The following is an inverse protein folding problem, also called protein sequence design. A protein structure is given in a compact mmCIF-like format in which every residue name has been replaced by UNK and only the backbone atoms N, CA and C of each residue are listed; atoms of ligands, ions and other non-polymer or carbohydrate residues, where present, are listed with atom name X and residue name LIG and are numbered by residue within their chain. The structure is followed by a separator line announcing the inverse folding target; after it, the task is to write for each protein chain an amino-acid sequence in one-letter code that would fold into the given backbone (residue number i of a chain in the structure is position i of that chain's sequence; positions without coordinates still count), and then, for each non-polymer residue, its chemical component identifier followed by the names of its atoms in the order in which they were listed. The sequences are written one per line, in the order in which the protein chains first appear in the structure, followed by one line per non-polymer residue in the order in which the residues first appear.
data_IF_719905224913
#
_entry.id   IF_719905224913
#
_cell.length_a   1.000
_cell.length_b   1.000
_cell.length_c   1.000
_cell.angle_alpha   90.00
_cell.angle_beta   90.00
_cell.angle_gamma   90.00
#
_symmetry.space_group_name_H-M   'P 1'
#
loop_
_entity.id
_entity.type
_entity.pdbx_description
1 polymer ?
#
# COMPACT_ATOMS: atom_id res chain seq x y z
N UNK A 1 11.96 -29.61 11.58
CA UNK A 1 12.54 -28.84 11.27
C UNK A 1 11.72 -27.82 10.70
N UNK A 2 11.82 -26.27 11.80
CA UNK A 2 11.08 -25.76 11.47
C UNK A 2 11.05 -25.22 10.27
N UNK A 3 10.42 -24.53 9.34
CA UNK A 3 10.28 -23.76 8.12
C UNK A 3 10.73 -22.71 7.95
N UNK A 4 11.13 -22.47 6.52
CA UNK A 4 12.02 -21.21 6.53
C UNK A 4 11.61 -20.44 5.68
N UNK A 5 10.75 -19.21 5.90
CA UNK A 5 9.94 -18.34 4.30
C UNK A 5 10.65 -16.89 4.35
N UNK A 6 10.99 -16.82 3.10
CA UNK A 6 11.52 -15.36 3.04
C UNK A 6 10.71 -14.59 2.17
N UNK A 7 10.67 -13.08 2.54
CA UNK A 7 10.04 -12.21 1.69
C UNK A 7 10.77 -11.51 1.37
N UNK A 8 11.14 -11.81 0.25
CA UNK A 8 12.38 -10.48 -0.88
C UNK A 8 12.18 -9.59 -1.52
N UNK A 9 12.43 -8.27 -1.23
CA UNK A 9 11.87 -7.14 -1.86
C UNK A 9 12.96 -6.14 -1.85
N UNK A 10 12.84 -5.24 -3.00
CA UNK A 10 13.74 -3.82 -3.27
C UNK A 10 12.71 -2.51 -3.00
N UNK A 11 11.57 -2.75 -2.32
CA UNK A 11 10.51 -1.33 -2.21
C UNK A 11 10.27 -1.38 -0.71
N UNK A 12 10.82 -0.53 0.40
CA UNK A 12 11.42 -0.32 1.32
C UNK A 12 9.92 0.15 2.22
N UNK A 13 9.02 0.70 1.72
CA UNK A 13 7.86 0.60 2.71
C UNK A 13 7.06 -0.71 2.63
N UNK A 14 7.47 -1.77 1.98
CA UNK A 14 7.16 -3.06 1.72
C UNK A 14 7.90 -3.80 2.77
N UNK A 15 9.31 -3.49 2.58
CA UNK A 15 10.18 -4.03 3.63
C UNK A 15 9.91 -4.08 4.83
N UNK A 16 9.46 -2.84 5.20
CA UNK A 16 9.42 -2.62 6.34
C UNK A 16 7.70 -2.86 7.33
N UNK A 17 6.70 -2.89 6.27
CA UNK A 17 5.50 -3.31 6.48
C UNK A 17 5.68 -5.12 6.89
N UNK A 18 6.08 -5.60 5.93
CA UNK A 18 6.04 -7.47 6.18
C UNK A 18 7.33 -7.51 7.09
N UNK A 19 8.26 -7.04 7.38
CA UNK A 19 9.18 -6.88 8.81
C UNK A 19 8.36 -6.66 9.94
N UNK A 20 7.68 -5.65 10.15
CA UNK A 20 6.83 -5.51 11.25
C UNK A 20 5.57 -7.00 11.39
N UNK A 21 4.48 -6.80 10.58
CA UNK A 21 3.78 -8.18 10.34
C UNK A 21 4.36 -9.40 10.92
N UNK A 22 5.67 -9.93 10.36
CA UNK A 22 6.13 -10.90 10.38
C UNK A 22 7.07 -11.29 11.95
N UNK A 23 7.83 -10.02 12.78
CA UNK A 23 8.06 -9.73 14.00
C UNK A 23 6.77 -9.87 15.20
N UNK A 24 6.16 -8.96 14.35
CA UNK A 24 4.40 -9.26 15.47
C UNK A 24 3.99 -10.76 15.69
N UNK A 25 3.82 -11.43 14.61
CA UNK A 25 3.28 -12.59 14.63
C UNK A 25 4.03 -13.44 15.38
N UNK A 26 5.82 -13.16 15.23
CA UNK A 26 7.15 -14.24 16.18
C UNK A 26 6.38 -13.94 17.40
N UNK A 27 6.12 -12.63 18.27
CA UNK A 27 5.95 -12.33 18.89
C UNK A 27 4.53 -12.98 19.74
N UNK A 28 4.16 -13.20 18.93
CA UNK A 28 2.49 -14.18 19.24
C UNK A 28 2.66 -15.32 18.91
N UNK A 29 3.83 -16.23 18.59
CA UNK A 29 4.53 -17.29 18.63
C UNK A 29 3.49 -18.27 17.24
N UNK A 30 3.07 -17.36 16.48
CA UNK A 30 2.60 -17.79 15.44
C UNK A 30 3.25 -18.12 13.90
N UNK A 31 4.42 -17.98 13.70
CA UNK A 31 5.28 -18.01 13.31
C UNK A 31 6.91 -18.48 13.73
N UNK A 32 7.68 -19.48 13.09
CA UNK A 32 8.77 -19.67 13.24
C UNK A 32 9.58 -18.33 13.78
N UNK A 33 10.91 -18.73 14.33
CA UNK A 33 11.93 -17.40 14.12
C UNK A 33 12.70 -17.52 12.97
N UNK A 34 13.08 -18.46 12.20
CA UNK A 34 13.11 -18.49 10.81
C UNK A 34 12.82 -17.56 9.51
N UNK A 35 11.75 -17.31 10.08
CA UNK A 35 10.58 -16.53 9.19
C UNK A 35 11.57 -15.18 8.70
N UNK A 36 11.95 -14.80 7.67
CA UNK A 36 12.85 -13.59 7.30
C UNK A 36 12.07 -12.42 6.28
N UNK A 37 12.19 -11.12 6.28
CA UNK A 37 11.77 -10.23 5.41
C UNK A 37 13.20 -9.49 4.75
N UNK A 38 14.25 -9.48 3.76
CA UNK A 38 15.20 -9.21 3.28
C UNK A 38 14.88 -8.21 2.30
N UNK A 39 15.62 -7.40 2.21
CA UNK A 39 15.89 -6.36 1.11
C UNK A 39 16.86 -6.59 0.43
N UNK A 40 16.42 -5.96 -0.85
CA UNK A 40 17.56 -6.05 -1.91
C UNK A 40 17.82 -4.24 -2.21
N UNK A 41 19.05 -3.96 -2.36
CA UNK A 41 19.68 -2.50 -2.56
C UNK A 41 19.54 -2.35 -3.89
N UNK A 42 19.12 -1.43 -4.82
CA UNK A 42 20.24 -0.90 -5.98
C UNK A 42 20.97 -1.52 -6.44
N UNK A 43 22.04 -1.94 -5.76
CA UNK A 43 23.46 -2.11 -5.99
C UNK A 43 23.48 -3.30 -5.52
N UNK A 44 22.78 -4.47 -5.37
CA UNK A 44 23.40 -5.82 -4.46
C UNK A 44 23.28 -6.45 -5.89
N UNK A 45 24.65 -6.96 -5.67
CA UNK A 45 25.06 -8.26 -6.52
C UNK A 45 24.74 -9.49 -5.87
N UNK A 46 24.41 -10.77 -7.16
CA UNK A 46 24.19 -12.15 -6.65
C UNK A 46 25.57 -12.52 -5.85
N UNK A 47 25.14 -12.98 -4.81
CA UNK A 47 26.74 -13.93 -4.11
C UNK A 47 26.47 -14.86 -3.04
N UNK A 48 27.51 -15.48 -2.47
CA UNK A 48 27.32 -16.82 -1.81
C UNK A 48 26.65 -15.93 -0.82
N UNK A 49 26.41 -15.29 -0.56
CA UNK A 49 25.96 -14.68 1.16
C UNK A 49 24.38 -15.08 0.60
N UNK A 50 23.85 -14.48 -0.61
CA UNK A 50 22.72 -14.54 -0.97
C UNK A 50 21.95 -16.40 -1.02
N UNK A 51 23.24 -17.17 -1.70
CA UNK A 51 23.23 -18.46 -1.93
C UNK A 51 22.69 -18.95 -0.09
N UNK A 52 23.50 -18.49 0.53
CA UNK A 52 23.61 -19.11 1.87
C UNK A 52 21.89 -18.76 2.42
N UNK A 53 21.84 -17.59 2.17
CA UNK A 53 20.59 -16.42 3.10
C UNK A 53 18.90 -17.83 2.41
N UNK A 54 19.16 -17.81 1.34
CA UNK A 54 17.91 -18.24 0.65
C UNK A 54 18.32 -19.88 0.52
N UNK A 55 19.47 -20.67 0.45
CA UNK A 55 19.28 -22.34 0.05
C UNK A 55 18.97 -23.04 0.57
N UNK A 56 17.94 -22.66 2.08
CA UNK A 56 17.08 -23.83 2.57
C UNK A 56 15.70 -23.38 3.23
N UNK A 57 15.47 -22.21 2.14
CA UNK A 57 14.20 -21.48 1.92
C UNK A 57 12.91 -22.92 1.22
N UNK A 58 11.79 -22.92 2.42
CA UNK A 58 10.78 -23.28 1.58
C UNK A 58 9.71 -23.05 1.16
N UNK A 59 9.87 -21.56 0.84
CA UNK A 59 9.56 -20.65 0.31
C UNK A 59 9.75 -19.43 0.06
N UNK A 60 10.17 -18.80 -1.01
CA UNK A 60 10.04 -17.49 -1.34
C UNK A 60 9.20 -16.78 -1.88
N UNK A 61 8.73 -15.75 -1.19
CA UNK A 61 7.80 -14.77 -1.85
C UNK A 61 8.98 -12.91 -2.08
N UNK A 62 8.48 -12.94 -3.63
CA UNK A 62 9.42 -11.94 -3.92
C UNK A 62 8.53 -10.74 -4.55
N UNK A 63 9.23 -9.41 -4.42
CA UNK A 63 8.65 -8.35 -4.85
C UNK A 63 9.28 -7.17 -5.32
N UNK A 64 9.52 -7.19 -6.26
CA UNK A 64 10.65 -5.77 -6.95
C UNK A 64 9.83 -5.22 -7.90
N UNK A 65 10.66 -3.73 -7.97
CA UNK A 65 9.82 -2.81 -8.90
C UNK A 65 11.63 -2.40 -9.31
N UNK A 66 11.22 -2.06 -10.16
CA UNK A 66 12.21 -1.27 -11.32
C UNK A 66 13.12 -2.62 -12.35
N UNK A 67 13.58 -2.18 -13.66
CA UNK A 67 14.14 -3.43 -14.60
C UNK A 67 15.68 -3.81 -14.44
N UNK A 68 16.40 -2.77 -13.23
CA UNK A 68 17.97 -2.68 -13.04
C UNK A 68 17.99 -3.79 -12.26
N UNK A 69 17.54 -4.33 -10.93
CA UNK A 69 17.50 -5.27 -10.47
C UNK A 69 17.06 -6.16 -11.06
N UNK A 70 16.20 -6.38 -12.28
CA UNK A 70 16.21 -7.65 -12.61
C UNK A 70 17.16 -7.98 -13.79
N UNK A 71 17.61 -7.34 -14.15
CA UNK A 71 18.57 -8.09 -14.59
C UNK A 71 20.46 -8.70 -14.09
N UNK A 72 20.98 -7.86 -12.91
CA UNK A 72 21.54 -7.85 -12.03
C UNK A 72 21.66 -9.47 -10.49
N UNK A 73 20.16 -9.18 -10.44
CA UNK A 73 20.35 -9.95 -9.74
C UNK A 73 19.25 -10.85 -9.52
N UNK A 74 18.13 -10.58 -10.18
CA UNK A 74 17.01 -11.56 -10.25
C UNK A 74 17.42 -12.84 -11.24
N UNK A 75 17.60 -12.47 -12.19
CA UNK A 75 18.11 -14.20 -13.29
C UNK A 75 18.67 -14.69 -12.49
N UNK A 76 20.12 -14.35 -11.68
CA UNK A 76 20.75 -15.50 -10.95
C UNK A 76 20.21 -16.02 -10.09
N UNK A 77 19.17 -15.21 -9.55
CA UNK A 77 17.99 -15.48 -8.24
C UNK A 77 17.58 -17.26 -8.86
N UNK A 78 16.54 -16.90 -10.12
CA UNK A 78 16.02 -17.73 -10.46
C UNK A 78 16.86 -18.87 -10.98
N UNK A 79 17.62 -19.05 -11.78
CA UNK A 79 18.98 -20.47 -11.74
C UNK A 79 19.07 -20.46 -10.27
N UNK A 80 19.09 -20.02 -9.50
CA UNK A 80 19.64 -20.69 -8.03
C UNK A 80 18.40 -21.29 -7.33
N UNK A 81 17.26 -21.06 -7.54
CA UNK A 81 15.84 -21.62 -6.89
C UNK A 81 15.70 -22.57 -8.13
N UNK A 82 16.01 -22.35 -9.36
CA UNK A 82 15.94 -23.84 -10.18
C UNK A 82 16.44 -25.10 -10.04
N UNK A 83 17.94 -24.59 -9.57
CA UNK A 83 19.03 -25.64 -9.15
C UNK A 83 18.38 -26.15 -7.66
N UNK A 84 18.18 -25.83 -6.88
CA UNK A 84 18.26 -25.87 -5.75
C UNK A 84 16.56 -26.59 -5.50
N UNK A 85 15.72 -26.11 -6.75
CA UNK A 85 13.96 -26.76 -6.32
C UNK A 85 13.28 -25.99 -5.16
N UNK A 86 13.62 -24.93 -5.14
CA UNK A 86 13.30 -23.44 -4.30
C UNK A 86 11.79 -22.86 -4.94
N UNK A 87 10.53 -23.20 -3.97
CA UNK A 87 9.50 -22.80 -4.55
C UNK A 87 9.45 -21.27 -4.45
N UNK A 88 9.18 -20.19 -5.46
CA UNK A 88 8.63 -19.30 -5.27
C UNK A 88 7.84 -18.45 -5.92
N UNK A 89 7.06 -17.33 -5.87
CA UNK A 89 6.22 -16.32 -6.26
C UNK A 89 7.10 -15.30 -6.91
N UNK A 90 6.80 -14.60 -7.35
CA UNK A 90 7.50 -13.28 -8.13
C UNK A 90 6.07 -12.45 -8.64
N UNK A 91 5.85 -11.53 -7.43
CA UNK A 91 4.71 -10.54 -7.91
C UNK A 91 5.15 -9.12 -8.49
N UNK A 92 5.22 -9.12 -9.77
CA UNK A 92 5.23 -8.42 -10.73
C UNK A 92 4.67 -7.11 -10.56
N UNK A 93 5.24 -6.12 -9.83
CA UNK A 93 4.04 -4.89 -9.93
C UNK A 93 3.57 -4.24 -10.82
N UNK A 94 2.94 -4.67 -11.72
CA UNK A 94 1.94 -4.10 -12.77
C UNK A 94 2.15 -4.31 -14.20
N UNK A 95 3.14 -5.40 -14.02
CA UNK A 95 3.11 -6.23 -15.67
C UNK A 95 2.59 -7.98 -15.34
N UNK A 96 2.14 -8.22 -16.51
CA UNK A 96 1.94 -9.46 -16.10
C UNK A 96 3.40 -10.17 -16.67
N UNK A 97 3.81 -10.43 -17.80
CA UNK A 97 5.36 -10.44 -18.53
C UNK A 97 6.09 -10.34 -17.06
N UNK A 98 6.32 -9.84 -16.27
CA UNK A 98 7.36 -10.03 -15.04
C UNK A 98 6.83 -11.31 -14.01
N UNK A 99 5.73 -11.42 -13.46
CA UNK A 99 5.35 -12.78 -13.48
C UNK A 99 5.91 -14.19 -13.78
N UNK A 100 6.27 -14.34 -11.63
CA UNK A 100 7.25 -16.16 -12.44
C UNK A 100 6.60 -16.62 -10.94
N UNK A 101 6.76 -18.05 -11.10
CA UNK A 101 6.44 -18.90 -10.01
C UNK A 101 6.75 -20.32 -10.50
N UNK A 102 7.13 -21.30 -9.36
CA UNK A 102 7.83 -22.24 -9.25
C UNK A 102 7.16 -23.09 -8.17
N UNK A 103 6.26 -23.79 -8.32
CA UNK A 103 5.88 -25.02 -6.85
C UNK A 103 4.92 -23.99 -6.08
N UNK A 104 4.16 -22.72 -6.25
CA UNK A 104 2.82 -22.25 -6.00
C UNK A 104 1.92 -22.70 -6.83
N UNK A 105 0.94 -22.35 -6.57
CA UNK A 105 -0.70 -22.91 -7.09
C UNK A 105 -1.24 -21.73 -7.36
N UNK A 106 -1.79 -22.06 -8.78
CA UNK A 106 -2.64 -20.46 -9.20
C UNK A 106 -3.77 -19.84 -8.44
N UNK A 107 -4.20 -20.95 -8.01
CA UNK A 107 -5.34 -20.24 -6.69
C UNK A 107 -4.57 -19.75 -5.50
N UNK A 108 -3.49 -19.97 -5.28
CA UNK A 108 -2.91 -19.65 -4.23
C UNK A 108 -2.18 -18.10 -4.31
N UNK A 109 -1.75 -17.63 -5.74
CA UNK A 109 -1.38 -17.01 -6.53
C UNK A 109 -2.07 -15.83 -6.39
N UNK A 110 -3.74 -16.14 -6.74
CA UNK A 110 -4.53 -15.14 -6.57
C UNK A 110 -4.52 -14.64 -5.32
N UNK A 111 -4.72 -15.75 -4.42
CA UNK A 111 -4.73 -15.22 -2.88
C UNK A 111 -4.08 -14.06 -1.90
N UNK A 112 -2.85 -14.42 -2.77
CA UNK A 112 -1.48 -13.63 -2.46
C UNK A 112 -1.41 -12.36 -2.54
N UNK A 113 -1.86 -12.19 -4.30
CA UNK A 113 -2.06 -10.97 -4.54
C UNK A 113 -3.20 -10.06 -4.04
N UNK A 114 -4.49 -11.05 -3.74
CA UNK A 114 -5.17 -10.26 -2.65
C UNK A 114 -5.23 -9.47 -1.31
N UNK A 115 -3.97 -10.28 -1.08
CA UNK A 115 -3.47 -9.97 0.62
C UNK A 115 -2.88 -8.34 0.32
N UNK A 116 -1.70 -8.59 -0.43
CA UNK A 116 -0.69 -7.97 -1.01
C UNK A 116 -1.52 -6.38 -1.87
N UNK A 117 -2.52 -6.74 -2.28
CA UNK A 117 -3.25 -5.79 -2.80
C UNK A 117 -3.78 -4.52 -2.11
N UNK A 118 -4.17 -5.71 -1.15
CA UNK A 118 -5.60 -4.69 -0.19
C UNK A 118 -4.51 -3.85 1.09
N UNK A 119 -3.31 -4.32 1.06
CA UNK A 119 -2.16 -4.22 1.72
C UNK A 119 -2.90 -3.77 3.26
N UNK A 120 -2.32 -3.05 4.27
CA UNK A 120 -2.45 -3.16 5.84
C UNK A 120 -1.59 -4.18 6.38
N UNK A 121 -1.74 -4.03 7.75
CA UNK A 121 -1.02 -4.75 8.98
C UNK A 121 -1.89 -6.05 8.81
N UNK A 122 -3.17 -6.05 8.79
CA UNK A 122 -3.75 -7.20 9.33
C UNK A 122 -3.73 -8.16 8.26
N UNK A 123 -3.67 -7.77 6.82
CA UNK A 123 -3.44 -8.56 5.67
C UNK A 123 -1.99 -8.91 5.15
N UNK A 124 -1.10 -7.97 5.92
CA UNK A 124 0.24 -8.58 6.09
C UNK A 124 0.50 -10.04 7.07
N UNK A 125 -0.08 -9.71 8.03
CA UNK A 125 -0.03 -11.12 8.73
C UNK A 125 -0.78 -12.02 8.66
N UNK A 126 -1.84 -12.10 7.82
CA UNK A 126 -2.72 -13.25 7.05
C UNK A 126 -2.25 -13.30 5.90
N UNK A 127 -0.99 -12.52 5.30
CA UNK A 127 -0.35 -12.95 4.19
C UNK A 127 1.39 -14.09 5.11
N UNK A 128 1.50 -13.72 5.63
CA UNK A 128 2.50 -14.62 6.46
C UNK A 128 1.58 -15.91 6.83
N UNK A 129 0.47 -15.74 7.28
CA UNK A 129 -0.09 -17.20 7.83
C UNK A 129 -0.38 -18.41 6.71
N UNK A 130 -0.78 -17.69 5.53
CA UNK A 130 -1.24 -17.87 4.17
C UNK A 130 -0.12 -18.49 3.70
N UNK A 131 1.57 -18.05 3.56
CA UNK A 131 2.52 -18.36 3.03
C UNK A 131 3.41 -19.80 3.85
N UNK A 132 2.64 -19.70 5.69
CA UNK A 132 2.77 -20.93 6.19
C UNK A 132 2.01 -22.11 5.81
N UNK A 133 0.41 -22.06 5.41
CA UNK A 133 -0.12 -22.83 5.72
C UNK A 133 0.48 -23.36 4.33
N UNK A 134 0.24 -22.61 3.26
CA UNK A 134 0.70 -23.08 1.69
C UNK A 134 1.76 -24.16 1.59
N UNK A 135 2.63 -23.87 2.28
CA UNK A 135 3.90 -24.41 2.30
C UNK A 135 3.99 -25.73 3.62
N UNK A 136 2.57 -26.65 3.68
CA UNK A 136 2.27 -27.70 4.25
C UNK A 136 3.16 -27.65 6.49
N UNK A 137 3.62 -26.36 6.57
CA UNK A 137 4.09 -25.99 7.87
C UNK A 137 3.12 -26.25 8.96
N UNK A 138 2.17 -26.07 8.48
CA UNK A 138 0.70 -25.99 10.22
C UNK A 138 0.39 -24.46 9.44
N UNK A 139 -0.70 -24.61 11.10
CA UNK A 139 -1.47 -23.67 10.94
C UNK A 139 -2.96 -24.06 10.46
N UNK A 140 -3.70 -22.64 10.89
CA UNK A 140 -5.09 -22.81 10.12
C UNK A 140 -4.76 -21.79 9.03
N UNK A 141 -5.99 -22.35 8.19
CA UNK A 141 -6.25 -21.42 7.10
C UNK A 141 -6.49 -19.83 7.84
N UNK A 142 -5.33 -19.05 7.20
CA UNK A 142 -5.62 -17.56 8.02
C UNK A 142 -7.00 -16.85 6.90
N UNK A 143 -7.80 -16.05 7.65
CA UNK A 143 -8.91 -15.36 6.93
C UNK A 143 -8.65 -14.37 6.40
N UNK A 144 -9.73 -14.70 5.36
CA UNK A 144 -10.00 -13.74 3.97
C UNK A 144 -9.20 -12.13 3.85
N UNK A 145 -8.45 -11.70 2.89
CA UNK A 145 -8.32 -10.60 2.78
C UNK A 145 -9.10 -9.41 2.95
N UNK A 146 -9.00 -8.70 4.02
CA UNK A 146 -9.94 -7.68 4.27
C UNK A 146 -9.63 -6.62 2.96
N UNK A 147 -10.63 -5.98 3.08
CA UNK A 147 -10.80 -4.81 1.67
C UNK A 147 -11.03 -3.42 2.17
N UNK A 148 -10.25 -2.67 2.17
CA UNK A 148 -10.38 -1.56 2.91
C UNK A 148 -10.64 -0.10 1.85
N UNK A 149 -11.33 0.75 2.51
CA UNK A 149 -11.92 1.60 1.42
C UNK A 149 -10.18 2.35 0.72
N UNK A 150 -10.86 2.29 -0.99
CA UNK A 150 -9.85 2.97 -1.79
C UNK A 150 -9.35 4.41 -1.30
N UNK A 151 -10.71 4.79 -1.14
CA UNK A 151 -10.58 6.30 -1.02
C UNK A 151 -11.40 6.60 -0.19
N UNK A 152 -11.40 7.25 0.84
CA UNK A 152 -12.13 8.36 1.92
C UNK A 152 -11.53 9.34 2.82
N UNK A 153 -12.56 10.37 3.20
CA UNK A 153 -11.74 10.96 4.18
C UNK A 153 -11.54 10.64 5.81
N UNK A 154 -10.24 11.42 6.12
CA UNK A 154 -9.58 10.72 7.48
C UNK A 154 -9.43 12.08 8.21
N UNK A 155 -10.10 11.66 9.80
CA UNK A 155 -10.15 12.71 10.76
C UNK A 155 -9.77 11.46 12.38
N UNK A 156 -8.11 12.44 13.14
CA UNK A 156 -7.92 11.85 14.22
C UNK A 156 -9.33 11.49 15.31
N UNK A 157 -10.16 12.01 14.88
CA UNK A 157 -11.47 12.15 15.81
C UNK A 157 -12.93 11.41 15.32
N UNK A 158 -12.45 10.70 14.60
CA UNK A 158 -13.87 9.80 13.46
C UNK A 158 -13.51 8.31 14.70
N UNK A 159 -15.11 8.07 14.85
CA UNK A 159 -14.88 6.81 15.57
C UNK A 159 -14.46 5.60 14.90
N UNK A 160 -14.26 5.35 13.78
CA UNK A 160 -14.09 4.82 12.59
C UNK A 160 -12.99 5.25 12.14
N UNK A 161 -11.99 4.37 11.46
CA UNK A 161 -10.54 5.28 10.95
C UNK A 161 -10.89 6.15 9.45
N UNK A 162 -11.54 5.69 8.97
CA UNK A 162 -12.47 7.03 7.83
C UNK A 162 -13.91 6.68 7.26
N UNK A 163 -14.27 7.80 6.96
CA UNK A 163 -15.62 8.08 5.67
C UNK A 163 -15.64 8.16 4.50
N UNK A 164 -16.30 7.84 3.86
CA UNK A 164 -17.06 8.39 2.97
C UNK A 164 -17.81 8.72 2.48
N UNK A 165 -18.96 9.78 3.86
CA UNK A 165 -20.38 10.23 4.00
C UNK A 165 -19.18 11.83 3.90
N UNK A 166 -19.45 12.81 2.77
CA UNK A 166 -18.77 13.89 3.37
C UNK A 166 -19.82 14.66 3.84
N UNK A 167 -20.83 14.42 3.85
CA UNK A 167 -22.01 15.17 4.47
C UNK A 167 -22.09 15.09 6.10
N UNK A 168 -22.41 13.91 6.68
CA UNK A 168 -21.42 13.57 7.75
C UNK A 168 -20.48 14.22 8.09
N UNK A 169 -19.42 13.96 7.77
CA UNK A 169 -18.12 14.73 8.00
C UNK A 169 -18.21 15.59 8.52
N UNK A 170 -18.55 16.69 7.03
CA UNK A 170 -18.94 17.97 7.70
C UNK A 170 -19.71 18.56 8.73
N UNK A 171 -20.89 17.64 8.83
CA UNK A 171 -21.61 17.82 10.71
C UNK A 171 -21.15 17.47 11.53
N UNK A 172 -20.17 16.47 11.63
CA UNK A 172 -18.99 16.61 12.80
C UNK A 172 -18.02 17.37 12.93
N UNK A 173 -17.37 17.90 11.98
CA UNK A 173 -15.57 18.29 11.94
C UNK A 173 -15.93 19.83 11.36
N UNK A 174 -16.69 20.26 10.89
CA UNK A 174 -16.89 21.48 9.83
C UNK A 174 -17.62 22.57 10.62
N UNK A 175 -17.41 23.85 10.19
CA UNK A 175 -18.10 25.03 10.53
C UNK A 175 -18.11 26.16 9.61
N UNK A 176 -19.94 25.96 9.00
CA UNK A 176 -20.19 26.66 8.10
C UNK A 176 -19.31 28.29 7.98
N UNK A 177 -19.30 28.77 8.84
CA UNK A 177 -19.05 30.14 9.07
C UNK A 177 -16.96 30.09 8.45
N UNK A 178 -16.59 29.48 8.31
CA UNK A 178 -15.02 28.82 8.49
C UNK A 178 -14.64 28.42 6.58
N UNK A 179 -13.71 28.77 6.62
CA UNK A 179 -12.89 28.49 5.35
C UNK A 179 -12.51 26.90 5.22
N UNK A 180 -12.55 26.14 4.22
CA UNK A 180 -12.07 24.64 4.56
C UNK A 180 -11.04 24.43 3.49
N UNK A 181 -10.12 24.24 3.98
CA UNK A 181 -9.37 22.90 3.19
C UNK A 181 -9.19 21.70 3.14
N UNK A 182 -9.01 21.29 1.85
CA UNK A 182 -8.33 20.32 1.62
C UNK A 182 -7.06 19.86 1.58
N UNK A 183 -6.65 17.96 2.11
CA UNK A 183 -5.68 17.74 1.63
C UNK A 183 -6.20 16.57 1.16
N UNK A 184 -5.19 15.69 -0.52
CA UNK A 184 -5.27 15.06 -0.58
C UNK A 184 -3.83 14.38 -0.15
N UNK A 185 -4.20 13.24 0.05
CA UNK A 185 -2.41 12.11 0.36
C UNK A 185 -2.64 10.72 -0.03
N UNK A 186 -2.03 9.70 0.08
CA UNK A 186 -1.90 8.24 -0.32
C UNK A 186 -2.33 7.52 0.59
N UNK A 187 -3.40 6.82 0.12
CA UNK A 187 -3.85 5.75 0.69
C UNK A 187 -2.91 4.90 1.60
N UNK A 188 -1.69 4.44 1.29
CA UNK A 188 -0.70 3.79 2.15
C UNK A 188 -0.37 4.25 3.58
N UNK A 189 -0.08 5.60 3.53
CA UNK A 189 -0.27 6.78 4.46
C UNK A 189 -1.41 6.14 5.53
N UNK A 190 -2.28 6.05 5.28
CA UNK A 190 -3.73 5.84 5.86
C UNK A 190 -3.88 4.42 6.36
N UNK A 191 -3.65 3.70 5.52
CA UNK A 191 -3.67 1.88 5.57
C UNK A 191 -2.34 1.66 6.57
N UNK A 192 -1.42 2.06 6.76
CA UNK A 192 -0.30 2.14 7.50
C UNK A 192 -0.27 2.58 9.02
N UNK A 193 -1.03 3.48 8.98
CA UNK A 193 -1.18 4.33 9.98
C UNK A 193 -0.11 5.61 10.47
N UNK A 194 0.84 5.84 8.88
CA UNK A 194 1.43 6.87 8.74
C UNK A 194 0.60 8.13 8.84
N UNK A 195 0.67 8.92 9.70
CA UNK A 195 -0.78 10.05 10.06
C UNK A 195 -0.08 10.99 10.19
N UNK A 196 1.17 10.82 10.76
CA UNK A 196 2.04 12.29 11.36
C UNK A 196 1.61 13.48 10.96
N UNK A 197 1.65 13.56 9.75
CA UNK A 197 1.60 15.25 8.82
C UNK A 197 0.45 15.61 9.02
N UNK A 198 -0.43 14.25 8.48
CA UNK A 198 -1.82 14.61 8.16
C UNK A 198 -2.41 15.41 9.81
N UNK A 199 -1.85 14.35 10.67
CA UNK A 199 -2.56 15.15 12.04
C UNK A 199 -1.89 16.47 12.41
N UNK A 200 -0.89 16.51 11.95
CA UNK A 200 -0.20 18.15 12.36
C UNK A 200 -1.08 19.00 11.33
N UNK A 201 -1.58 18.44 9.74
CA UNK A 201 -1.98 19.58 9.34
C UNK A 201 -3.71 20.02 9.57
N UNK A 202 -4.19 18.81 10.29
CA UNK A 202 -6.09 19.00 10.40
C UNK A 202 -5.78 20.03 11.35
N UNK A 203 -4.94 19.36 12.78
CA UNK A 203 -4.45 20.29 13.96
C UNK A 203 -4.44 21.68 13.60
N UNK A 204 -3.77 21.99 12.75
CA UNK A 204 -3.09 23.26 12.72
C UNK A 204 -4.37 24.03 11.86
N UNK A 205 -4.72 23.73 11.04
CA UNK A 205 -6.14 24.23 10.34
C UNK A 205 -7.16 24.45 11.69
N UNK A 206 -7.41 23.63 12.18
CA UNK A 206 -8.36 23.78 13.27
C UNK A 206 -8.30 25.21 14.22
N UNK A 207 -6.58 25.24 14.66
CA UNK A 207 -6.00 26.11 15.54
C UNK A 207 -6.47 27.53 15.03
N UNK A 208 -6.53 27.78 13.74
CA UNK A 208 -6.37 28.58 13.04
C UNK A 208 -7.37 29.07 12.39
N UNK A 209 -8.79 28.36 12.94
CA UNK A 209 -10.16 28.54 13.00
C UNK A 209 -10.65 27.89 11.06
N UNK A 210 -10.03 27.23 10.74
CA UNK A 210 -10.55 26.72 9.27
C UNK A 210 -10.67 25.07 9.81
N UNK A 211 -11.62 24.92 8.96
CA UNK A 211 -11.85 23.21 8.25
C UNK A 211 -10.93 22.59 7.72
N UNK A 212 -11.05 21.27 7.53
CA UNK A 212 -10.01 20.59 7.11
C UNK A 212 -11.09 19.45 6.52
N UNK A 213 -9.88 18.93 5.52
CA UNK A 213 -11.00 17.36 4.96
C UNK A 213 -9.86 16.67 4.16
N UNK A 214 -9.22 15.72 4.82
CA UNK A 214 -8.24 15.13 4.79
C UNK A 214 -8.67 14.24 3.96
N UNK A 215 -8.34 13.73 2.39
CA UNK A 215 -8.73 13.03 1.81
C UNK A 215 -7.55 11.14 1.12
N UNK A 216 -7.62 10.43 1.90
CA UNK A 216 -6.53 9.62 0.98
C UNK A 216 -7.50 8.92 0.27
N UNK A 217 -6.21 9.05 -0.70
CA UNK A 217 -6.62 7.99 -2.38
C UNK A 217 -5.37 7.30 -2.88
N UNK A 218 -5.37 6.03 -3.50
CA UNK A 218 -4.30 5.64 -4.39
C UNK A 218 -3.74 6.13 -5.39
N UNK A 219 -4.30 7.51 -6.01
CA UNK A 219 -4.17 8.59 -7.16
C UNK A 219 -4.24 7.82 -8.33
N UNK A 220 -3.38 6.78 -8.46
CA UNK A 220 -3.38 5.78 -9.75
C UNK A 220 -4.85 4.62 -9.63
N UNK A 221 -5.22 4.66 -10.76
CA UNK A 221 -6.82 4.32 -10.27
C UNK A 221 -6.71 2.53 -11.03
N UNK A 222 -6.28 1.62 -10.41
CA UNK A 222 -6.50 0.20 -11.08
C UNK A 222 -8.15 -0.47 -11.56
N UNK A 223 -8.64 -0.07 -13.01
CA UNK A 223 -10.19 -0.29 -13.06
C UNK A 223 -10.69 -2.12 -12.39
N UNK A 224 -10.24 -2.80 -13.03
CA UNK A 224 -10.62 -4.08 -12.43
C UNK A 224 -10.39 -4.23 -11.05
N UNK A 225 -10.11 -3.61 -9.96
CA UNK A 225 -10.42 -3.60 -8.84
C UNK A 225 -11.36 -2.53 -7.96
N UNK A 226 -11.95 -1.72 -9.46
CA UNK A 226 -12.91 -0.92 -8.56
C UNK A 226 -12.52 0.32 -8.01
N UNK A 227 -11.32 0.67 -8.24
CA UNK A 227 -10.59 1.94 -7.48
C UNK A 227 -11.36 2.85 -8.22
N UNK A 228 -11.41 3.93 -7.68
CA UNK A 228 -11.82 5.47 -7.99
C UNK A 228 -10.38 6.41 -8.80
N UNK A 229 -11.22 6.74 -9.96
CA UNK A 229 -10.43 7.98 -10.57
C UNK A 229 -10.11 8.95 -9.38
N UNK A 230 -9.29 10.16 -9.97
CA UNK A 230 -9.20 11.45 -8.97
C UNK A 230 -10.26 12.24 -9.38
N UNK A 231 -10.69 11.86 -10.64
CA UNK A 231 -12.04 12.50 -10.82
C UNK A 231 -13.06 12.53 -10.04
N UNK A 232 -13.81 10.76 -9.53
CA UNK A 232 -14.40 10.34 -8.91
C UNK A 232 -13.96 10.96 -7.41
N UNK A 233 -12.73 10.89 -6.83
CA UNK A 233 -12.63 11.53 -5.87
C UNK A 233 -12.47 12.99 -5.09
N UNK A 234 -12.41 13.60 -6.61
CA UNK A 234 -12.74 15.57 -6.54
C UNK A 234 -14.30 15.23 -6.30
N UNK A 235 -14.68 14.77 -6.96
CA UNK A 235 -16.75 15.01 -7.24
C UNK A 235 -17.00 14.18 -6.05
N UNK A 236 -16.75 13.41 -5.36
CA UNK A 236 -17.19 12.61 -4.29
C UNK A 236 -16.89 13.56 -2.72
N UNK A 237 -15.97 14.43 -2.68
CA UNK A 237 -15.00 14.29 -0.98
C UNK A 237 -14.71 16.07 -1.00
N UNK A 238 -14.31 16.55 -2.73
CA UNK A 238 -14.35 18.15 -2.66
C UNK A 238 -15.15 19.04 -3.17
N UNK A 239 -16.37 18.15 -4.00
CA UNK A 239 -17.81 18.86 -4.08
C UNK A 239 -18.98 18.53 -3.49
N UNK A 240 -20.11 19.64 -3.11
CA UNK A 240 -20.95 19.33 -2.25
C UNK A 240 -22.52 19.77 -3.64
N UNK A 241 -23.45 19.38 -3.61
CA UNK A 241 -24.41 19.65 -4.38
C UNK A 241 -23.74 20.78 -5.85
N UNK A 242 -23.05 20.38 -6.36
CA UNK A 242 -22.27 21.21 -7.59
C UNK A 242 -21.52 22.25 -7.43
N UNK A 243 -20.75 22.17 -6.03
CA UNK A 243 -20.62 23.36 -5.78
C UNK A 243 -19.23 22.85 -4.95
N UNK A 244 -18.10 23.82 -4.85
CA UNK A 244 -17.09 23.32 -4.08
C UNK A 244 -17.12 23.22 -2.42
N UNK A 245 -16.76 22.42 -1.89
CA UNK A 245 -16.90 21.62 -0.52
C UNK A 245 -15.77 22.83 0.19
N UNK A 246 -14.50 22.75 -0.49
CA UNK A 246 -13.40 23.38 -0.07
C UNK A 246 -12.80 24.76 -1.16
N UNK A 247 -11.99 25.55 -0.22
CA UNK A 247 -11.87 26.77 -0.87
C UNK A 247 -10.20 26.94 -1.83
N UNK A 248 -9.33 25.58 -1.36
CA UNK A 248 -8.63 25.44 -1.68
C UNK A 248 -7.78 23.59 -1.25
N UNK A 249 -6.97 22.99 -2.08
CA UNK A 249 -6.49 21.88 -2.15
C UNK A 249 -5.08 21.99 -1.85
N UNK A 250 -4.83 21.06 -0.82
CA UNK A 250 -2.93 20.83 -0.38
C UNK A 250 -2.50 19.66 -1.46
N UNK A 251 -1.95 19.37 -2.21
CA UNK A 251 -1.92 17.72 -2.92
C UNK A 251 -0.54 17.70 -2.37
N UNK A 252 -0.11 16.51 -2.06
CA UNK A 252 0.51 15.69 -1.29
C UNK A 252 1.02 14.35 -1.77
N UNK A 253 -0.19 14.19 -2.77
CA UNK A 253 0.28 13.08 -3.78
C UNK A 253 1.85 13.63 -4.67
N UNK A 254 2.88 12.80 -4.87
CA UNK A 254 4.42 13.22 -5.31
C UNK A 254 4.17 12.99 -6.49
N UNK A 255 2.94 13.68 -7.74
CA UNK A 255 3.03 13.87 -8.87
C UNK A 255 1.78 14.96 -9.27
N UNK A 256 1.42 15.84 -9.80
CA UNK A 256 0.51 16.46 -10.58
C UNK A 256 -0.52 15.93 -11.10
N UNK A 257 -2.24 16.11 -10.56
CA UNK A 257 -3.02 15.13 -10.79
C UNK A 257 -3.13 14.83 -12.37
N UNK A 258 -2.76 16.21 -13.21
CA UNK A 258 -2.96 15.61 -14.69
C UNK A 258 -1.99 14.36 -15.12
N UNK A 259 -0.93 14.40 -14.61
CA UNK A 259 0.17 13.29 -14.88
C UNK A 259 -0.12 12.02 -14.76
N UNK A 260 -1.71 11.48 -13.90
CA UNK A 260 -2.04 10.44 -13.56
C UNK A 260 -3.09 9.79 -15.16
N UNK A 261 -3.56 11.09 -15.55
CA UNK A 261 -4.26 10.57 -16.62
C UNK A 261 -5.96 10.10 -16.19
N UNK A 262 -6.08 10.45 -14.99
CA UNK A 262 -7.26 10.15 -14.34
C UNK A 262 -8.28 11.49 -13.66
N UNK A 263 -7.89 12.19 -14.25
CA UNK A 263 -8.17 13.47 -14.13
C UNK A 263 -7.64 14.46 -15.35
N UNK A 264 -8.77 15.30 -16.47
CA UNK A 264 -7.97 16.09 -17.12
C UNK A 264 -7.96 17.72 -16.73
N UNK A 265 -6.92 18.59 -17.75
CA UNK A 265 -7.18 19.71 -17.29
C UNK A 265 -7.95 20.66 -17.05
N UNK A 266 -9.13 20.27 -18.23
CA UNK A 266 -10.55 20.72 -18.55
C UNK A 266 -11.40 20.52 -17.27
N UNK A 267 -11.61 19.37 -16.69
CA UNK A 267 -11.71 18.50 -15.40
C UNK A 267 -11.34 19.91 -14.61
N UNK A 268 -10.13 19.78 -13.94
CA UNK A 268 -9.81 20.22 -13.23
C UNK A 268 -10.13 22.04 -13.15
N UNK A 269 -9.91 22.88 -14.52
CA UNK A 269 -10.59 23.90 -14.76
C UNK A 269 -12.36 24.30 -14.14
N UNK A 270 -13.07 23.26 -14.25
CA UNK A 270 -14.46 23.06 -14.51
C UNK A 270 -14.95 22.76 -12.71
N UNK A 271 -14.04 22.24 -11.87
CA UNK A 271 -14.28 22.36 -10.43
C UNK A 271 -13.54 23.37 -9.83
N UNK A 272 -12.81 24.28 -10.21
CA UNK A 272 -12.21 25.96 -10.20
C UNK A 272 -11.81 25.98 -8.69
N UNK A 273 -11.07 24.72 -7.97
CA UNK A 273 -10.28 24.46 -6.47
C UNK A 273 -9.03 24.86 -6.90
N UNK A 274 -8.35 26.06 -5.95
CA UNK A 274 -7.46 25.96 -6.49
C UNK A 274 -6.28 24.64 -5.77
N UNK A 275 -5.23 24.78 -6.18
CA UNK A 275 -4.43 23.92 -5.79
C UNK A 275 -2.68 23.91 -5.60
N UNK A 276 -2.52 23.78 -4.09
CA UNK A 276 -0.98 24.08 -3.80
C UNK A 276 -0.48 22.42 -3.86
N UNK A 277 0.60 22.48 -4.12
CA UNK A 277 1.51 21.15 -4.70
C UNK A 277 2.28 21.52 -3.04
N UNK A 278 2.18 20.24 -2.25
CA UNK A 278 2.42 20.19 -1.07
C UNK A 278 3.51 18.84 -1.17
N UNK A 279 4.98 18.99 -0.99
CA UNK A 279 6.51 17.85 -1.00
C UNK A 279 6.32 17.87 0.59
N UNK A 280 5.94 16.78 0.81
CA UNK A 280 6.80 15.98 1.85
C UNK A 280 8.54 15.61 1.75
N UNK A 281 9.03 16.15 2.16
CA UNK A 281 10.89 16.04 2.41
C UNK A 281 10.57 15.28 3.29
N UNK A 282 10.57 13.83 3.07
CA UNK A 282 11.39 12.16 3.91
C UNK A 282 12.45 11.93 3.57
#
# INVERSE_FOLDING_TARGET
MEGKIIYLTNVDRRFFMMRKACSELKREGLVPAEYETLKVESTSLWSRIWEKQLGDADLVMIRFRGTTIRTMFWDKCLAFFAAKSIPYYMDAAGSAEEEARNGVSEADVEKIKQYSFYSGIKNYKNLWLFLQFITNRGGEMPAEPSAYCWAGIYHPGLPELCTTDLRRYKKMFCREDRPTVGMIFYRDEWIWGDLQYQNAFIRECERQGMNAIAVFTNGLPVSEMGMPTLSQVFHNYFMADGRPAVDIIVNTLKFSFTASGSITKEELKKISIPVLEGYSLI
#
